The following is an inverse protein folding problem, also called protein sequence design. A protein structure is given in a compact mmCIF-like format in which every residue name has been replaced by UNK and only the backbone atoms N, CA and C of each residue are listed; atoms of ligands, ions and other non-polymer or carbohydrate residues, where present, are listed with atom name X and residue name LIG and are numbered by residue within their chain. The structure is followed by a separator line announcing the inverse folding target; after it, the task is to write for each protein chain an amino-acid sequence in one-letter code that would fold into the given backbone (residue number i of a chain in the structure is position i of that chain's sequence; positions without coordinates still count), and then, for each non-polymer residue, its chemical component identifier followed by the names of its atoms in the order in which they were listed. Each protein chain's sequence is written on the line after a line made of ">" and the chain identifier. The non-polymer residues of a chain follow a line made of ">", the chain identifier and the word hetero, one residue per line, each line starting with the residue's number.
data_IF_422030748904
#
_entry.id   IF_422030748904
#
_cell.length_a   1.000
_cell.length_b   1.000
_cell.length_c   1.000
_cell.angle_alpha   90.00
_cell.angle_beta   90.00
_cell.angle_gamma   90.00
#
_symmetry.space_group_name_H-M   'P 1'
#
loop_
_entity.id
_entity.type
_entity.pdbx_description
1 polymer ?
#
# COMPACT_ATOMS: atom_id res chain seq x y z
N UNK A 1 -19.00 -9.94 20.56
CA UNK A 1 -18.79 -8.34 20.47
C UNK A 1 -18.39 -8.66 19.23
N UNK A 2 -18.95 -8.44 17.93
CA UNK A 2 -18.35 -8.26 16.76
C UNK A 2 -17.43 -6.99 16.49
N UNK A 3 -15.90 -7.47 16.72
CA UNK A 3 -15.00 -6.82 16.51
C UNK A 3 -15.39 -6.02 14.59
N UNK A 4 -15.47 -4.96 14.72
CA UNK A 4 -15.97 -4.07 13.62
C UNK A 4 -14.41 -3.54 13.26
N UNK A 5 -14.00 -4.76 12.39
CA UNK A 5 -13.04 -4.41 12.09
C UNK A 5 -12.51 -3.55 10.90
N UNK A 6 -13.49 -3.28 9.91
CA UNK A 6 -13.44 -2.21 9.21
C UNK A 6 -12.83 -0.65 9.82
N UNK A 7 -12.99 -0.09 10.77
CA UNK A 7 -12.33 1.29 10.99
C UNK A 7 -11.20 1.01 11.27
N UNK A 8 -10.54 0.05 11.85
CA UNK A 8 -9.14 -0.40 11.90
C UNK A 8 -8.19 -0.96 10.31
N UNK A 9 -8.79 -1.34 10.04
CA UNK A 9 -8.42 -1.63 8.19
C UNK A 9 -8.48 -0.28 7.24
N UNK A 10 -9.45 0.30 7.38
CA UNK A 10 -9.31 1.92 6.96
C UNK A 10 -8.21 3.14 7.39
N UNK A 11 -8.05 2.75 9.09
CA UNK A 11 -7.17 3.56 9.88
C UNK A 11 -5.67 3.59 9.20
N UNK A 12 -5.77 2.15 9.44
CA UNK A 12 -3.98 1.40 8.51
C UNK A 12 -4.32 2.00 7.42
N UNK A 13 -4.86 1.42 6.35
CA UNK A 13 -4.67 2.09 4.99
C UNK A 13 -4.30 3.53 4.63
N UNK A 14 -5.27 4.44 5.38
CA UNK A 14 -4.45 5.84 5.67
C UNK A 14 -3.89 6.11 5.78
N UNK A 15 -2.83 5.44 6.07
CA UNK A 15 -1.60 5.72 6.52
C UNK A 15 -0.20 5.44 5.03
N UNK A 16 -1.15 4.53 4.34
CA UNK A 16 -0.04 4.39 3.09
C UNK A 16 0.06 5.55 2.21
N UNK A 17 1.22 5.84 2.22
CA UNK A 17 1.85 7.27 1.74
C UNK A 17 2.92 6.95 0.43
N UNK A 18 2.45 6.17 -0.43
CA UNK A 18 2.86 5.80 -2.10
C UNK A 18 2.22 6.43 -3.17
N UNK A 19 3.07 6.19 -3.81
CA UNK A 19 2.60 7.32 -5.52
C UNK A 19 1.99 5.88 -6.18
N UNK A 20 1.77 4.73 -5.78
CA UNK A 20 0.80 3.49 -6.40
C UNK A 20 -0.21 3.85 -5.52
N UNK A 21 -1.32 3.15 -6.57
CA UNK A 21 -2.65 3.56 -6.46
C UNK A 21 -3.44 2.30 -5.72
N UNK A 22 -3.75 2.18 -4.68
CA UNK A 22 -3.78 1.17 -4.07
C UNK A 22 -5.58 1.50 -3.38
N UNK A 23 -6.37 0.45 -4.11
CA UNK A 23 -7.91 0.28 -3.56
C UNK A 23 -8.33 -1.06 -2.48
N UNK A 24 -9.02 -0.89 -1.64
CA UNK A 24 -9.45 -1.79 -0.82
C UNK A 24 -10.70 -2.42 -1.67
N UNK A 25 -11.11 -3.53 -2.14
CA UNK A 25 -11.69 -4.61 -2.79
C UNK A 25 -13.48 -4.85 -2.05
N UNK A 26 -12.72 -5.33 -1.08
CA UNK A 26 -13.43 -6.42 0.01
C UNK A 26 -13.21 -6.36 0.80
N UNK A 27 -14.17 -6.44 2.13
CA UNK A 27 -13.87 -6.70 3.28
C UNK A 27 -14.58 -7.76 3.91
N UNK A 28 -14.14 -9.45 3.90
CA UNK A 28 -15.41 -10.65 4.43
C UNK A 28 -14.55 -11.17 5.40
N UNK A 29 -15.26 -11.88 6.22
CA UNK A 29 -14.85 -12.65 7.19
C UNK A 29 -13.62 -12.37 7.50
N UNK A 30 -13.10 -11.91 8.12
CA UNK A 30 -11.46 -11.06 8.23
C UNK A 30 -10.46 -11.16 7.45
N UNK A 31 -10.85 -11.29 6.08
CA UNK A 31 -10.01 -11.63 4.93
C UNK A 31 -10.14 -9.52 4.54
N UNK A 32 -9.15 -9.05 4.53
CA UNK A 32 -9.46 -7.71 3.71
C UNK A 32 -8.80 -7.62 2.02
N UNK A 33 -9.26 -7.80 1.07
CA UNK A 33 -8.60 -7.22 -0.58
C UNK A 33 -8.26 -6.25 -0.48
N UNK A 34 -6.62 -6.07 -1.03
CA UNK A 34 -6.67 -4.86 -1.94
C UNK A 34 -5.99 -5.09 -2.85
N UNK A 35 -6.52 -4.08 -4.03
CA UNK A 35 -6.06 -4.44 -5.58
C UNK A 35 -5.16 -3.16 -5.69
N UNK A 36 -4.08 -3.37 -5.95
CA UNK A 36 -2.87 -2.02 -6.72
C UNK A 36 -3.14 -2.15 -8.11
N UNK A 37 -3.67 -1.28 -8.26
CA UNK A 37 -4.01 -0.19 -9.68
C UNK A 37 -3.19 0.73 -10.22
N UNK A 38 -1.97 -0.08 -10.47
CA UNK A 38 -0.64 0.26 -11.35
C UNK A 38 -0.80 -0.10 -12.90
N UNK A 39 -1.09 1.43 -13.53
CA UNK A 39 -0.89 1.30 -14.83
C UNK A 39 0.09 1.70 -15.44
N UNK A 40 1.00 0.02 -15.46
CA UNK A 40 2.61 0.00 -15.85
C UNK A 40 2.32 0.09 -17.61
N UNK A 41 2.84 0.76 -18.30
CA UNK A 41 2.85 0.77 -19.92
C UNK A 41 2.44 -0.71 -19.93
N UNK A 42 1.53 -1.23 -20.61
CA UNK A 42 0.79 -1.76 -21.46
C UNK A 42 0.56 -3.53 -21.05
N UNK A 43 1.14 -3.72 -20.02
CA UNK A 43 0.24 -4.79 -19.13
C UNK A 43 -0.56 -4.67 -18.06
N UNK A 44 -2.18 -5.24 -18.17
CA UNK A 44 -2.94 -4.66 -17.10
C UNK A 44 -3.10 -6.10 -16.47
N UNK A 45 -2.01 -6.53 -15.47
CA UNK A 45 -2.39 -7.41 -14.26
C UNK A 45 -2.66 -6.83 -13.57
N UNK A 46 -3.62 -6.41 -12.33
CA UNK A 46 -3.93 -6.11 -11.60
C UNK A 46 -3.61 -7.11 -10.35
N UNK A 47 -2.97 -6.00 -9.30
CA UNK A 47 -2.33 -7.08 -8.47
C UNK A 47 -3.16 -7.26 -6.94
N UNK A 48 -3.72 -8.30 -6.55
CA UNK A 48 -4.57 -8.31 -5.96
C UNK A 48 -3.49 -8.92 -4.53
N UNK A 49 -3.93 -8.01 -2.85
CA UNK A 49 -3.35 -8.80 -2.28
C UNK A 49 -4.31 -8.79 -1.12
N UNK A 50 -4.45 -9.87 -0.39
CA UNK A 50 -5.48 -10.27 0.57
C UNK A 50 -4.36 -10.39 2.28
N UNK A 51 -5.41 -10.10 2.90
CA UNK A 51 -4.66 -9.60 4.48
C UNK A 51 -5.31 -10.48 5.16
N UNK A 52 -5.01 -11.79 6.04
CA UNK A 52 -5.86 -12.33 6.74
C UNK A 52 -5.78 -11.75 8.45
N UNK A 53 -5.45 -10.28 8.32
CA UNK A 53 -5.58 -9.89 9.78
C UNK A 53 -4.62 -8.18 9.66
N UNK A 54 -5.22 -7.49 10.72
CA UNK A 54 -4.60 -5.83 10.62
C UNK A 54 -3.23 -6.00 10.86
N UNK A 55 -2.76 -7.00 11.35
CA UNK A 55 -1.35 -6.73 11.47
C UNK A 55 -0.13 -6.85 10.07
N UNK A 56 -0.70 -7.67 9.20
CA UNK A 56 -0.46 -8.05 8.06
C UNK A 56 -0.61 -6.83 7.11
N UNK A 57 -1.66 -6.18 7.19
CA UNK A 57 -2.12 -4.95 6.65
C UNK A 57 -0.91 -4.10 6.83
N UNK A 58 -0.88 -3.76 8.20
CA UNK A 58 -0.01 -2.71 8.82
C UNK A 58 1.93 -2.63 8.24
N UNK A 59 2.14 -4.15 8.29
CA UNK A 59 3.74 -4.45 7.95
C UNK A 59 3.12 -3.74 6.58
N UNK A 60 2.45 -4.30 5.85
CA UNK A 60 2.43 -3.50 4.09
C UNK A 60 2.57 -2.48 4.65
N UNK A 61 1.80 -1.72 4.87
CA UNK A 61 1.81 -0.13 5.07
C UNK A 61 3.13 0.29 5.22
N UNK A 62 3.28 0.13 6.13
CA UNK A 62 4.89 0.05 6.98
C UNK A 62 5.76 -0.46 5.80
N UNK A 63 5.99 -1.48 4.89
CA UNK A 63 7.25 -1.55 3.52
C UNK A 63 6.97 -0.79 2.83
N UNK A 64 5.38 -0.52 2.04
CA UNK A 64 5.40 0.29 1.17
C UNK A 64 5.79 1.64 1.13
N UNK A 65 5.67 2.46 2.27
CA UNK A 65 5.91 3.62 3.06
C UNK A 65 7.53 3.78 2.84
N UNK A 66 8.64 2.56 3.47
CA UNK A 66 9.72 2.44 3.41
C UNK A 66 10.63 2.96 2.32
N UNK A 67 9.70 1.86 1.06
CA UNK A 67 10.29 1.52 -0.25
C UNK A 67 9.71 2.97 -0.48
N UNK A 68 8.62 3.77 -0.55
CA UNK A 68 8.58 4.93 -1.36
C UNK A 68 9.10 6.21 -0.73
N UNK A 69 9.89 6.23 0.05
CA UNK A 69 10.78 6.78 0.95
C UNK A 69 12.16 6.74 0.09
N UNK A 70 12.24 5.61 0.44
CA UNK A 70 13.73 5.47 -0.18
C UNK A 70 14.08 5.56 -2.03
N UNK A 71 12.54 5.49 -2.48
CA UNK A 71 12.63 6.05 -4.32
C UNK A 71 12.68 7.53 -4.50
N UNK A 72 12.32 7.98 -3.16
CA UNK A 72 11.98 9.70 -3.18
C UNK A 72 13.40 10.15 -3.11
N UNK A 73 14.24 9.68 -1.89
CA UNK A 73 15.55 9.69 -1.43
C UNK A 73 16.47 9.30 -2.70
N UNK A 74 16.15 8.17 -3.62
CA UNK A 74 16.64 7.95 -4.49
C UNK A 74 16.26 8.93 -5.69
N UNK A 75 15.41 9.84 -6.04
CA UNK A 75 15.21 10.24 -7.02
C UNK A 75 15.60 11.81 -6.41
N UNK A 76 15.37 12.54 -5.26
CA UNK A 76 16.00 13.36 -4.93
C UNK A 76 17.57 13.41 -4.73
N UNK A 77 18.42 12.81 -4.30
CA UNK A 77 19.77 12.17 -4.41
C UNK A 77 20.52 12.16 -5.63
N UNK A 78 20.13 12.38 -6.53
CA UNK A 78 20.81 12.92 -7.79
C UNK A 78 21.37 14.75 -8.39
N UNK A 79 21.03 15.34 -6.88
CA UNK A 79 21.81 16.65 -7.34
C UNK A 79 23.46 16.21 -7.37
N UNK A 80 24.28 15.49 -8.59
CA UNK A 80 25.87 15.48 -8.36
C UNK A 80 26.14 17.18 -8.72
N UNK A 81 27.10 17.10 -6.94
CA UNK A 81 28.01 18.40 -6.88
C UNK A 81 28.62 18.86 -8.10
N UNK A 82 28.41 18.79 -8.95
CA UNK A 82 29.44 19.09 -10.01
C UNK A 82 28.93 19.59 -11.06
N UNK A 83 28.47 20.82 -11.78
CA UNK A 83 28.07 20.80 -13.20
C UNK A 83 28.42 22.67 -13.07
#
# INVERSE_FOLDING_TARGET
>A
MALNLEPIYQEIFTKLKTRKKFVIRSLEKNLLTVEQDEEICGQKEPKVFEFKSPKELEAFVHSENTIEADIVRQLEGNNMPYR
#
